data_IF_394987181792
#
_entry.id   IF_394987181792
#
_cell.length_a   1.000
_cell.length_b   1.000
_cell.length_c   1.000
_cell.angle_alpha   90.00
_cell.angle_beta   90.00
_cell.angle_gamma   90.00
#
_symmetry.space_group_name_H-M   'P 1'
#
loop_
_entity.id
_entity.type
_entity.pdbx_description
1 polymer ?
#
# COMPACT_ATOMS: atom_id res chain seq x y z
N UNK A 1 24.97 -23.70 -5.40
CA UNK A 1 24.82 -23.08 -7.23
C UNK A 1 26.28 -22.96 -7.06
N UNK A 2 26.70 -22.25 -7.01
CA UNK A 2 27.92 -21.66 -6.94
C UNK A 2 29.06 -22.49 -6.69
N UNK A 3 29.00 -23.58 -5.80
CA UNK A 3 29.83 -24.87 -6.22
C UNK A 3 29.70 -26.17 -7.17
N UNK A 4 28.81 -26.26 -8.11
CA UNK A 4 28.30 -26.75 -8.83
C UNK A 4 28.15 -26.08 -10.65
N UNK A 5 28.57 -24.36 -10.57
CA UNK A 5 28.82 -23.38 -11.47
C UNK A 5 30.68 -23.69 -11.52
N UNK A 6 31.38 -23.64 -10.54
CA UNK A 6 32.64 -24.06 -10.71
C UNK A 6 33.55 -24.97 -11.24
N UNK A 7 32.07 -26.65 -11.14
CA UNK A 7 32.72 -27.66 -11.25
C UNK A 7 32.28 -27.87 -12.98
N UNK A 8 31.53 -27.18 -13.20
CA UNK A 8 31.03 -27.04 -14.81
C UNK A 8 31.82 -26.27 -15.96
N UNK A 9 33.21 -25.63 -14.84
CA UNK A 9 33.60 -24.15 -15.74
C UNK A 9 32.77 -22.98 -16.61
N UNK A 10 31.59 -23.03 -15.47
CA UNK A 10 30.33 -21.83 -16.02
C UNK A 10 29.95 -20.73 -14.63
N UNK A 11 30.56 -20.46 -14.21
CA UNK A 11 30.64 -19.63 -12.71
C UNK A 11 29.92 -18.22 -13.46
N UNK A 12 30.33 -17.74 -14.56
CA UNK A 12 29.72 -16.92 -15.33
C UNK A 12 28.55 -16.41 -15.17
N UNK A 13 27.94 -17.76 -16.25
CA UNK A 13 26.78 -18.03 -16.80
C UNK A 13 25.74 -18.05 -15.50
N UNK A 14 26.15 -18.83 -14.44
CA UNK A 14 25.38 -18.60 -13.01
C UNK A 14 25.63 -17.80 -12.38
N UNK A 15 26.30 -16.70 -11.99
CA UNK A 15 25.98 -15.35 -11.78
C UNK A 15 25.50 -14.77 -12.39
N UNK A 16 25.31 -14.52 -13.41
CA UNK A 16 23.89 -13.89 -14.49
C UNK A 16 22.55 -14.62 -14.10
N UNK A 17 22.16 -15.66 -13.60
CA UNK A 17 21.18 -16.51 -13.92
C UNK A 17 20.41 -16.00 -12.09
N UNK A 18 21.71 -15.35 -10.96
CA UNK A 18 21.38 -15.53 -9.56
C UNK A 18 21.23 -13.97 -9.70
N UNK A 19 21.69 -13.23 -10.88
CA UNK A 19 21.47 -11.55 -10.91
C UNK A 19 20.05 -11.40 -11.38
N UNK A 20 19.63 -12.04 -12.80
CA UNK A 20 18.52 -11.65 -12.68
C UNK A 20 17.44 -12.63 -11.78
N UNK A 21 17.68 -13.68 -11.04
CA UNK A 21 16.63 -13.93 -10.37
C UNK A 21 16.12 -13.17 -8.80
N UNK A 22 17.44 -12.29 -8.09
CA UNK A 22 17.33 -11.28 -7.37
C UNK A 22 16.34 -10.05 -8.15
N UNK A 23 16.69 -9.71 -9.14
CA UNK A 23 16.10 -8.68 -9.60
C UNK A 23 14.49 -9.09 -9.89
N UNK A 24 14.12 -10.45 -10.35
CA UNK A 24 13.00 -11.27 -10.56
C UNK A 24 12.08 -10.93 -9.04
N UNK A 25 13.39 -11.17 -7.77
CA UNK A 25 12.37 -11.51 -6.78
C UNK A 25 12.10 -9.50 -6.35
N UNK A 26 13.02 -9.02 -6.29
CA UNK A 26 13.18 -7.70 -5.62
C UNK A 26 11.66 -7.01 -6.60
N UNK A 27 12.27 -7.11 -8.14
CA UNK A 27 10.28 -6.73 -8.76
C UNK A 27 9.02 -7.07 -8.11
N UNK A 28 9.16 -8.55 -7.93
CA UNK A 28 7.77 -9.24 -7.16
C UNK A 28 7.36 -8.57 -5.82
N UNK A 29 8.28 -8.42 -5.06
CA UNK A 29 8.19 -7.32 -3.48
C UNK A 29 7.78 -5.91 -4.14
N UNK A 30 8.54 -5.04 -4.93
CA UNK A 30 7.77 -4.02 -5.22
C UNK A 30 6.73 -3.85 -5.63
N UNK A 31 6.37 -4.93 -6.65
CA UNK A 31 4.60 -5.26 -6.82
C UNK A 31 3.60 -5.03 -6.34
N UNK A 32 3.90 -6.55 -4.71
CA UNK A 32 3.65 -6.13 -3.55
C UNK A 32 3.39 -5.71 -2.60
N UNK A 33 4.65 -4.76 -2.30
CA UNK A 33 4.11 -3.24 -1.67
C UNK A 33 3.35 -2.23 -2.63
N UNK A 34 3.27 -1.85 -3.75
CA UNK A 34 2.61 -0.91 -4.20
C UNK A 34 0.98 -1.45 -4.52
N UNK A 35 0.75 -2.77 -4.58
CA UNK A 35 -0.72 -3.05 -4.37
C UNK A 35 -1.22 -2.94 -2.77
N UNK A 36 -0.38 -2.98 -1.53
CA UNK A 36 -0.84 -2.43 -0.33
C UNK A 36 -0.92 -1.23 0.22
N UNK A 37 0.38 -0.23 -0.76
CA UNK A 37 -0.02 1.11 -0.76
C UNK A 37 -1.69 1.59 -1.53
N UNK A 38 -1.95 1.24 -2.67
CA UNK A 38 -3.50 2.00 -2.91
C UNK A 38 -4.52 1.42 -2.46
N UNK A 39 -4.87 0.59 -1.30
CA UNK A 39 -5.71 0.28 -0.37
C UNK A 39 -5.72 1.35 0.82
N UNK A 40 -4.23 1.57 1.31
CA UNK A 40 -4.38 2.75 2.22
C UNK A 40 -4.76 3.85 2.23
N UNK A 41 -3.96 3.65 0.82
CA UNK A 41 -4.71 5.37 0.14
C UNK A 41 -6.06 5.69 0.40
N UNK A 42 -6.52 4.77 0.04
CA UNK A 42 -8.14 4.69 -0.22
C UNK A 42 -8.89 4.61 1.19
N UNK A 43 -8.35 3.93 2.19
CA UNK A 43 -8.96 4.37 3.84
C UNK A 43 -8.49 5.07 4.33
N UNK A 44 -7.26 6.32 4.07
CA UNK A 44 -6.90 7.12 4.13
C UNK A 44 -7.89 8.50 3.52
N UNK A 45 -7.95 8.50 2.33
CA UNK A 45 -8.99 9.29 1.92
C UNK A 45 -10.27 8.92 2.36
N UNK A 46 -11.01 8.24 2.76
CA UNK A 46 -12.26 8.07 3.42
C UNK A 46 -12.68 8.24 4.51
N UNK A 47 -11.43 8.55 5.45
CA UNK A 47 -11.24 8.95 6.77
C UNK A 47 -11.37 10.44 6.35
N UNK A 48 -10.51 11.23 5.29
CA UNK A 48 -10.70 12.31 5.25
C UNK A 48 -12.06 13.07 4.71
N UNK A 49 -12.67 12.23 3.78
CA UNK A 49 -13.87 12.94 3.41
C UNK A 49 -14.86 12.40 4.25
N UNK A 50 -14.51 11.14 5.41
CA UNK A 50 -15.84 10.91 6.64
C UNK A 50 -15.84 11.99 7.45
N UNK A 51 -14.56 12.46 8.04
CA UNK A 51 -14.30 13.74 8.85
C UNK A 51 -14.83 15.25 8.12
N UNK A 52 -14.93 15.74 6.81
CA UNK A 52 -15.35 16.49 6.50
C UNK A 52 -17.05 16.38 6.58
N UNK A 53 -17.38 14.79 6.10
CA UNK A 53 -18.85 15.46 6.08
C UNK A 53 -19.78 15.28 7.81
N UNK A 54 -18.78 14.63 8.30
CA UNK A 54 -19.53 14.89 9.72
C UNK A 54 -19.16 16.47 10.37
N UNK A 55 -17.77 16.82 9.99
CA UNK A 55 -17.83 18.36 10.13
C UNK A 55 -18.93 19.39 10.11
N UNK A 56 -19.67 19.46 8.51
CA UNK A 56 -20.48 19.81 8.05
C UNK A 56 -21.99 19.55 8.48
N UNK A 57 -22.32 18.46 8.75
CA UNK A 57 -23.41 17.68 8.70
C UNK A 57 -23.68 17.62 10.62
N UNK A 58 -22.57 17.72 11.41
CA UNK A 58 -22.77 17.83 12.98
C UNK A 58 -23.61 19.21 13.45
N UNK A 59 -23.13 20.48 13.38
CA UNK A 59 -23.87 21.91 13.27
C UNK A 59 -25.05 21.52 13.05
N UNK A 60 -25.60 20.94 11.35
CA UNK A 60 -26.75 21.29 10.86
C UNK A 60 -27.84 19.94 11.81
N UNK A 61 -27.29 19.04 13.00
CA UNK A 61 -28.18 18.39 14.12
C UNK A 61 -28.37 19.35 15.22
N UNK A 62 -27.36 19.85 15.02
CA UNK A 62 -27.13 20.53 16.99
C UNK A 62 -28.05 21.51 16.53
N UNK A 63 -28.09 22.50 15.29
CA UNK A 63 -28.93 23.59 15.28
C UNK A 63 -30.49 23.38 15.52
N UNK A 64 -30.50 21.86 14.65
CA UNK A 64 -31.89 21.30 14.73
C UNK A 64 -32.54 20.96 16.45
N UNK A 65 -31.73 20.91 17.71
CA UNK A 65 -31.83 20.21 18.75
C UNK A 65 -31.97 21.98 19.49
N UNK A 66 -31.36 22.92 19.11
CA UNK A 66 -31.55 24.32 19.55
C UNK A 66 -32.54 25.14 19.35
N UNK A 67 -32.97 24.86 18.20
CA UNK A 67 -34.34 25.15 17.41
C UNK A 67 -35.93 24.55 18.30
N UNK A 68 -35.32 23.21 18.15
CA UNK A 68 -36.45 22.18 18.28
C UNK A 68 -36.42 22.23 20.13
N UNK A 69 -35.57 22.26 20.54
CA UNK A 69 -35.66 22.64 22.46
C UNK A 69 -35.88 23.77 23.42
N UNK A 70 -36.68 24.81 22.63
CA UNK A 70 -37.19 25.88 23.29
C UNK A 70 -38.76 25.50 23.81
N UNK A 71 -39.11 24.70 24.81
CA UNK A 71 -39.92 24.96 25.72
C UNK A 71 -39.42 24.41 27.18
#
# INVERSE_FOLDING_TARGET
MMAAGEKTGKIDEMMQNIADFFDDEVDAMLDGLTALLEPLLMVFLGVIIGGIVISMFLPIFKMGEVVGGSK
#
